data_IF_858957458257
#
_entry.id   IF_858957458257
#
_cell.length_a   1.000
_cell.length_b   1.000
_cell.length_c   1.000
_cell.angle_alpha   90.00
_cell.angle_beta   90.00
_cell.angle_gamma   90.00
#
_symmetry.space_group_name_H-M   'P 1'
#
loop_
_entity.id
_entity.type
_entity.pdbx_description
1 polymer ?
#
# COMPACT_ATOMS: atom_id res chain seq x y z
N UNK A 1 9.50 -10.21 16.70
CA UNK A 1 8.38 -9.18 17.48
C UNK A 1 7.05 -8.54 16.74
N UNK A 2 6.60 -8.39 15.81
CA UNK A 2 5.60 -8.66 14.84
C UNK A 2 4.56 -9.67 15.08
N UNK A 3 4.72 -10.52 15.06
CA UNK A 3 3.83 -11.57 15.30
C UNK A 3 3.88 -12.11 16.56
N UNK A 4 4.88 -12.02 17.49
CA UNK A 4 4.60 -12.06 19.49
C UNK A 4 3.69 -11.05 19.90
N UNK A 5 3.73 -9.84 19.28
CA UNK A 5 2.79 -9.24 19.32
C UNK A 5 1.10 -9.19 19.02
N UNK A 6 1.09 -9.83 17.86
CA UNK A 6 -0.28 -10.16 17.40
C UNK A 6 -0.48 -11.30 18.02
N UNK A 7 0.03 -12.38 18.53
CA UNK A 7 -0.30 -14.18 19.08
C UNK A 7 -0.98 -13.62 21.06
N UNK A 8 0.02 -12.38 21.01
CA UNK A 8 -0.11 -11.99 22.75
C UNK A 8 -1.27 -10.82 22.53
N UNK A 9 -1.13 -10.37 21.70
CA UNK A 9 -3.05 -9.54 21.78
C UNK A 9 -4.34 -10.72 21.67
N UNK A 10 -4.04 -11.51 20.64
CA UNK A 10 -5.05 -12.42 20.34
C UNK A 10 -5.70 -12.94 21.54
N UNK A 11 -4.46 -13.66 22.13
CA UNK A 11 -4.70 -14.68 23.84
C UNK A 11 -5.27 -14.00 24.41
N UNK A 12 -5.35 -12.45 24.91
CA UNK A 12 -5.17 -11.25 25.52
C UNK A 12 -6.89 -10.73 25.47
N UNK A 13 -7.32 -10.90 24.25
CA UNK A 13 -8.42 -10.50 23.75
C UNK A 13 -8.66 -9.13 23.27
N UNK A 14 -7.66 -8.54 22.89
CA UNK A 14 -7.37 -6.61 22.53
C UNK A 14 -6.73 -6.30 21.54
N UNK A 15 -6.91 -5.29 20.89
CA UNK A 15 -5.83 -4.66 19.65
C UNK A 15 -4.67 -4.87 20.29
N UNK A 16 -3.55 -5.06 18.85
CA UNK A 16 -2.20 -5.26 19.14
C UNK A 16 -1.45 -3.90 19.66
N UNK A 17 -2.12 -2.55 19.39
CA UNK A 17 -1.45 -1.41 20.03
C UNK A 17 -1.53 -1.25 22.04
N UNK A 18 -2.55 -2.35 22.39
CA UNK A 18 -2.38 -2.14 23.56
C UNK A 18 -1.66 -3.25 24.50
N UNK A 19 -0.94 -4.17 23.75
CA UNK A 19 0.28 -4.58 23.83
C UNK A 19 1.26 -3.86 24.07
N UNK A 20 1.55 -3.33 23.04
CA UNK A 20 2.82 -2.14 22.77
C UNK A 20 2.28 -1.51 21.24
N UNK A 21 2.75 -0.82 21.18
CA UNK A 21 2.95 0.52 20.33
C UNK A 21 4.08 0.37 19.09
N UNK A 22 3.31 0.50 17.78
CA UNK A 22 4.39 -0.01 16.97
C UNK A 22 5.63 0.52 16.57
N UNK A 23 6.00 2.01 17.14
CA UNK A 23 7.21 2.97 17.65
C UNK A 23 7.79 1.96 18.73
N UNK A 24 7.63 0.89 20.02
CA UNK A 24 8.48 0.39 20.95
C UNK A 24 8.76 -0.95 20.02
N UNK A 25 8.30 -1.55 18.99
CA UNK A 25 8.37 -2.50 17.73
C UNK A 25 9.54 -2.16 17.14
N UNK A 26 9.39 -0.96 16.44
CA UNK A 26 10.73 -0.35 15.88
C UNK A 26 12.29 -0.17 16.64
N UNK A 27 11.75 0.42 17.56
CA UNK A 27 12.60 1.26 18.66
C UNK A 27 13.80 -0.28 19.24
N UNK A 28 12.89 -1.26 19.67
CA UNK A 28 13.39 -3.02 20.15
C UNK A 28 14.18 -3.12 18.73
N UNK A 29 13.58 -3.29 17.77
CA UNK A 29 14.67 -4.05 16.06
C UNK A 29 15.63 -3.20 16.26
N UNK A 30 15.71 -1.49 16.32
CA UNK A 30 16.93 -1.06 15.91
C UNK A 30 18.24 -0.76 17.46
N UNK A 31 17.39 -0.88 18.76
CA UNK A 31 18.65 -1.12 19.86
C UNK A 31 18.86 -2.76 20.11
N UNK A 32 17.85 -3.33 19.65
CA UNK A 32 18.47 -4.91 19.64
C UNK A 32 18.83 -5.47 21.59
N UNK A 33 17.62 -5.09 22.57
CA UNK A 33 18.18 -5.21 23.77
C UNK A 33 18.22 -7.08 24.09
N UNK A 34 19.11 -6.88 24.87
CA UNK A 34 19.30 -8.29 25.61
C UNK A 34 19.03 -8.54 26.32
N UNK A 35 18.75 -7.75 27.56
CA UNK A 35 18.28 -7.59 29.06
C UNK A 35 16.61 -7.03 29.65
N UNK A 36 16.62 -7.66 30.29
CA UNK A 36 15.05 -6.57 30.86
C UNK A 36 15.51 -5.54 31.35
N UNK A 37 16.81 -5.00 31.75
CA UNK A 37 17.30 -3.38 31.75
C UNK A 37 17.47 -2.66 30.43
N UNK A 38 18.13 -3.31 29.53
CA UNK A 38 17.99 -2.87 28.26
C UNK A 38 16.47 -2.61 27.85
N UNK A 39 15.61 -3.72 28.29
CA UNK A 39 14.23 -3.06 27.59
C UNK A 39 13.35 -1.61 28.59
N UNK A 40 13.97 -1.70 29.95
CA UNK A 40 13.54 -0.57 30.43
C UNK A 40 13.73 0.81 29.95
N UNK A 41 14.82 0.79 28.97
CA UNK A 41 15.67 2.21 28.44
C UNK A 41 14.47 2.36 26.50
N UNK A 42 13.86 1.44 26.41
CA UNK A 42 13.34 1.56 25.14
C UNK A 42 12.24 2.32 25.48
N UNK A 43 12.32 3.88 24.86
CA UNK A 43 11.28 4.95 25.25
C UNK A 43 9.44 4.15 24.69
N UNK A 44 8.42 4.23 25.17
CA UNK A 44 7.64 4.30 25.55
C UNK A 44 7.01 2.95 26.06
N UNK A 45 7.99 2.31 26.29
CA UNK A 45 7.38 1.03 27.10
C UNK A 45 7.45 1.04 28.58
N UNK A 46 6.51 0.95 29.18
CA UNK A 46 6.43 1.05 30.67
C UNK A 46 7.11 0.07 31.59
N UNK A 47 7.60 -0.22 32.56
CA UNK A 47 7.76 -0.62 33.67
C UNK A 47 6.85 -1.89 33.65
N UNK A 48 5.63 -1.99 34.01
CA UNK A 48 4.05 -3.02 33.95
C UNK A 48 4.61 -3.89 32.66
N UNK A 49 5.09 -3.36 31.56
CA UNK A 49 4.92 -4.52 30.47
C UNK A 49 5.84 -4.73 30.33
N UNK A 50 7.12 -4.23 30.75
CA UNK A 50 8.65 -4.77 30.95
C UNK A 50 8.38 -6.41 32.00
N UNK A 51 7.49 -5.49 33.01
CA UNK A 51 7.60 -6.90 33.86
C UNK A 51 6.67 -8.11 33.34
N UNK A 52 5.54 -7.91 32.51
CA UNK A 52 5.07 -8.66 31.78
C UNK A 52 5.21 -9.51 30.85
N UNK A 53 5.57 -8.54 29.70
CA UNK A 53 6.15 -9.41 28.91
C UNK A 53 7.62 -9.37 28.34
N UNK A 54 8.51 -8.77 29.47
CA UNK A 54 10.03 -8.53 28.90
C UNK A 54 10.80 -9.95 28.53
N UNK A 55 10.56 -10.98 29.48
CA UNK A 55 11.13 -12.28 28.81
C UNK A 55 10.29 -12.61 27.28
N UNK A 56 9.19 -12.45 27.37
CA UNK A 56 8.51 -12.95 25.73
C UNK A 56 9.35 -11.68 24.58
N UNK A 57 9.43 -10.67 24.94
CA UNK A 57 9.93 -9.59 23.72
C UNK A 57 11.91 -10.27 23.79
N UNK A 58 12.31 -10.45 24.82
CA UNK A 58 13.88 -10.58 24.74
C UNK A 58 13.82 -11.89 23.63
N UNK A 59 13.08 -12.88 24.16
CA UNK A 59 13.18 -14.48 23.11
C UNK A 59 12.71 -14.09 21.89
N UNK A 60 11.60 -13.19 21.48
CA UNK A 60 11.27 -12.19 20.08
C UNK A 60 12.10 -11.53 18.91
N UNK A 61 13.28 -11.15 20.09
CA UNK A 61 14.11 -10.58 19.63
C UNK A 61 15.19 -11.67 19.11
N UNK A 62 15.60 -12.30 20.57
CA UNK A 62 16.44 -13.74 19.72
C UNK A 62 16.08 -14.62 18.73
N UNK A 63 14.89 -15.05 18.49
CA UNK A 63 14.50 -15.30 17.32
C UNK A 63 14.34 -14.96 16.07
N UNK A 64 14.24 -13.27 15.90
CA UNK A 64 14.52 -12.60 14.96
C UNK A 64 15.59 -12.64 14.18
N UNK A 65 16.94 -12.93 15.31
CA UNK A 65 18.15 -12.83 14.65
C UNK A 65 18.67 -13.49 14.09
N UNK A 66 18.29 -15.10 14.30
CA UNK A 66 18.47 -16.58 13.47
C UNK A 66 17.48 -16.64 12.83
N UNK A 67 16.68 -16.54 12.63
CA UNK A 67 15.79 -16.75 11.52
C UNK A 67 15.73 -15.97 10.20
N UNK A 68 15.74 -16.82 9.27
CA UNK A 68 15.86 -15.78 7.59
C UNK A 68 15.02 -15.08 7.72
N UNK A 69 14.95 -13.59 7.10
CA UNK A 69 13.81 -13.09 6.56
C UNK A 69 12.96 -13.47 5.77
N UNK A 70 11.78 -13.32 6.14
CA UNK A 70 11.07 -13.88 5.42
C UNK A 70 10.82 -13.00 4.24
N UNK A 71 10.81 -13.62 3.26
CA UNK A 71 10.88 -12.85 1.38
C UNK A 71 9.66 -12.16 1.93
N UNK A 72 10.65 -10.69 1.24
CA UNK A 72 9.44 -9.53 0.95
C UNK A 72 8.23 -9.85 0.71
N UNK A 73 6.96 -9.38 0.92
CA UNK A 73 5.84 -9.13 0.47
C UNK A 73 6.26 -9.03 -1.30
N UNK A 74 5.80 -9.83 -2.35
CA UNK A 74 6.16 -9.20 -3.65
C UNK A 74 6.21 -7.90 -3.96
N UNK A 75 7.89 -7.05 -4.68
CA UNK A 75 7.88 -5.69 -4.41
C UNK A 75 7.00 -5.30 -5.67
N UNK A 76 6.61 -6.04 -6.41
CA UNK A 76 5.37 -5.82 -7.54
C UNK A 76 4.40 -5.35 -7.29
N UNK A 77 4.02 -4.88 -5.95
CA UNK A 77 2.55 -4.06 -5.19
C UNK A 77 2.09 -2.87 -6.15
N UNK A 78 3.15 -2.34 -6.86
CA UNK A 78 2.78 -1.28 -7.69
C UNK A 78 2.44 -1.71 -9.61
N UNK A 79 1.95 -1.97 -9.94
CA UNK A 79 1.47 -2.48 -11.30
C UNK A 79 1.88 -1.67 -11.76
N UNK A 80 1.70 -0.13 -11.77
CA UNK A 80 2.30 0.31 -12.76
C UNK A 80 4.08 0.33 -13.23
N UNK A 81 4.84 -0.09 -11.92
CA UNK A 81 6.09 -0.18 -12.63
C UNK A 81 6.48 -1.46 -13.52
N UNK A 82 5.52 -2.47 -14.05
CA UNK A 82 5.34 -3.42 -14.71
C UNK A 82 5.31 -2.86 -16.51
N UNK A 83 4.41 -2.04 -16.27
CA UNK A 83 4.21 -1.15 -17.47
C UNK A 83 5.75 -0.79 -18.43
N UNK A 84 5.39 -1.39 -19.84
CA UNK A 84 6.27 -0.48 -20.69
C UNK A 84 6.40 0.88 -20.85
N UNK A 85 7.19 1.32 -21.34
CA UNK A 85 7.58 2.78 -21.20
C UNK A 85 6.34 3.18 -22.81
N UNK A 86 5.82 2.97 -23.19
CA UNK A 86 4.92 3.57 -23.98
C UNK A 86 3.22 3.62 -23.12
N UNK A 87 3.21 2.58 -22.36
CA UNK A 87 2.42 2.01 -21.70
C UNK A 87 2.41 2.67 -20.11
N UNK A 88 3.45 3.04 -20.00
CA UNK A 88 3.53 4.29 -18.51
C UNK A 88 3.35 5.65 -18.88
N UNK A 89 3.59 6.23 -20.26
CA UNK A 89 3.20 7.67 -20.69
C UNK A 89 1.89 7.54 -20.90
N UNK A 90 0.80 6.50 -21.42
CA UNK A 90 -0.64 6.81 -21.06
C UNK A 90 -0.71 7.03 -19.75
N UNK A 91 -0.75 5.61 -19.23
CA UNK A 91 -0.86 5.78 -17.35
C UNK A 91 -0.99 7.78 -16.84
N UNK A 92 0.03 7.72 -16.78
CA UNK A 92 0.58 9.26 -16.15
C UNK A 92 -0.04 10.46 -16.50
N UNK A 93 -0.46 10.26 -18.28
CA UNK A 93 -1.26 11.42 -18.74
C UNK A 93 -2.75 10.81 -18.57
N UNK A 94 -3.05 9.66 -18.32
CA UNK A 94 -4.79 9.75 -17.57
C UNK A 94 -4.27 10.10 -16.37
N UNK A 95 -3.37 9.55 -15.77
CA UNK A 95 -3.64 10.43 -13.72
C UNK A 95 -3.58 11.80 -13.67
N UNK A 96 -3.11 12.63 -14.66
CA UNK A 96 -2.99 13.72 -14.72
C UNK A 96 -4.56 14.23 -14.83
N UNK A 97 -5.20 13.79 -16.11
CA UNK A 97 -6.53 13.58 -16.67
C UNK A 97 -7.35 13.75 -15.67
N UNK A 98 -7.10 12.75 -14.87
CA UNK A 98 -8.36 12.13 -13.66
C UNK A 98 -8.10 12.96 -12.67
N UNK A 99 -6.95 13.50 -12.00
CA UNK A 99 -6.79 14.52 -11.00
C UNK A 99 -7.27 15.81 -11.74
N UNK A 100 -6.94 16.31 -12.87
CA UNK A 100 -7.87 17.57 -12.90
C UNK A 100 -9.69 17.66 -13.53
N UNK A 101 -10.09 16.32 -13.50
CA UNK A 101 -11.52 16.35 -13.68
C UNK A 101 -12.19 16.00 -12.27
N UNK A 102 -11.47 15.29 -11.41
CA UNK A 102 -11.31 15.06 -10.39
C UNK A 102 -12.06 16.49 -9.08
N UNK A 103 -10.75 17.36 -9.59
CA UNK A 103 -11.08 18.93 -9.00
C UNK A 103 -11.68 19.48 -9.35
N UNK A 104 -12.36 19.40 -10.64
CA UNK A 104 -13.20 20.17 -11.70
C UNK A 104 -14.58 19.79 -10.95
N UNK A 105 -14.74 18.53 -10.46
CA UNK A 105 -15.74 17.63 -9.76
C UNK A 105 -16.41 18.21 -8.22
N UNK A 106 -14.87 18.48 -7.41
CA UNK A 106 -14.76 18.27 -5.82
C UNK A 106 -15.00 17.18 -5.47
N UNK A 107 -14.80 15.93 -6.44
CA UNK A 107 -14.69 14.63 -5.65
C UNK A 107 -13.40 13.87 -5.44
N UNK A 108 -13.11 12.66 -4.81
CA UNK A 108 -11.46 12.22 -4.86
C UNK A 108 -11.67 11.85 -6.34
N UNK A 109 -10.14 11.29 -7.10
CA UNK A 109 -9.94 11.11 -8.13
C UNK A 109 -10.39 9.55 -8.17
N UNK A 110 -10.16 8.35 -7.29
CA UNK A 110 -11.13 7.27 -7.31
C UNK A 110 -12.07 7.52 -7.74
N UNK A 111 -13.33 8.30 -7.32
CA UNK A 111 -14.40 8.17 -7.86
C UNK A 111 -14.57 8.56 -9.52
N UNK A 112 -13.43 9.60 -9.76
CA UNK A 112 -13.52 9.81 -11.58
C UNK A 112 -13.49 8.03 -12.12
N UNK A 113 -12.11 7.32 -11.69
CA UNK A 113 -11.71 5.90 -12.39
C UNK A 113 -10.47 5.42 -11.18
N UNK A 114 -10.87 4.36 -10.85
CA UNK A 114 -10.04 3.78 -9.74
C UNK A 114 -8.49 3.76 -10.61
N UNK A 115 -7.17 3.29 -10.25
CA UNK A 115 -5.79 3.23 -10.94
C UNK A 115 -6.08 2.13 -11.39
N UNK A 116 -6.37 0.86 -10.86
CA UNK A 116 -7.11 -0.52 -11.75
C UNK A 116 -7.15 0.10 -13.14
N UNK A 117 -8.28 0.51 -13.09
CA UNK A 117 -8.77 1.25 -14.18
C UNK A 117 -8.15 1.95 -15.34
N UNK A 118 -7.13 2.85 -14.98
CA UNK A 118 -6.34 3.54 -15.52
C UNK A 118 -5.15 2.37 -16.32
N UNK A 119 -4.73 1.58 -15.29
CA UNK A 119 -3.57 0.45 -15.88
C UNK A 119 -4.50 -0.52 -16.96
N UNK A 120 -5.61 -0.56 -16.91
CA UNK A 120 -6.04 -1.48 -17.97
C UNK A 120 -6.30 -0.64 -18.98
N UNK A 121 -6.89 0.33 -19.33
CA UNK A 121 -6.57 1.54 -20.40
C UNK A 121 -5.51 1.72 -21.10
N UNK A 122 -4.62 1.63 -20.20
CA UNK A 122 -3.02 2.44 -20.35
C UNK A 122 -2.17 1.00 -20.97
N UNK A 123 -2.35 -0.22 -20.78
CA UNK A 123 -2.16 -1.42 -21.26
C UNK A 123 -2.82 -1.40 -22.29
N UNK A 124 -4.48 -1.70 -22.38
CA UNK A 124 -4.89 -2.19 -23.74
C UNK A 124 -4.83 -1.02 -25.08
N UNK A 125 -4.44 0.48 -24.39
CA UNK A 125 -4.34 1.56 -25.40
C UNK A 125 -5.76 1.55 -26.82
N UNK A 126 -6.78 1.58 -25.80
CA UNK A 126 -8.41 1.66 -26.90
C UNK A 126 -8.16 3.02 -27.86
N UNK A 127 -8.63 2.94 -28.88
CA UNK A 127 -8.56 3.62 -29.67
C UNK A 127 -9.98 4.15 -30.30
N UNK A 128 -10.81 3.69 -29.79
CA UNK A 128 -12.38 3.60 -30.13
C UNK A 128 -13.37 4.05 -28.77
N UNK A 129 -14.49 4.01 -28.91
CA UNK A 129 -15.79 3.91 -28.14
C UNK A 129 -15.89 2.85 -27.59
N UNK A 130 -15.85 1.94 -28.67
CA UNK A 130 -16.03 0.45 -28.61
C UNK A 130 -15.10 -0.12 -28.01
N UNK A 131 -14.06 -0.20 -28.12
CA UNK A 131 -13.18 -0.72 -27.87
C UNK A 131 -13.23 -0.30 -26.46
N UNK A 132 -13.46 1.16 -25.95
CA UNK A 132 -13.58 1.48 -24.33
C UNK A 132 -14.58 0.85 -23.57
N UNK A 133 -15.34 0.53 -23.97
CA UNK A 133 -16.95 0.34 -23.98
C UNK A 133 -16.36 -1.83 -23.46
N UNK A 134 -15.78 -2.23 -24.20
CA UNK A 134 -15.16 -3.49 -23.73
C UNK A 134 -14.26 -3.67 -22.64
N UNK A 135 -13.74 -2.53 -22.03
CA UNK A 135 -13.37 -2.64 -20.44
C UNK A 135 -14.24 -2.78 -18.86
N UNK A 136 -14.37 -3.63 -18.47
CA UNK A 136 -15.34 -4.17 -17.61
C UNK A 136 -15.80 -3.39 -16.58
N UNK A 137 -14.66 -2.79 -16.19
CA UNK A 137 -14.03 -1.62 -15.20
C UNK A 137 -14.78 -0.46 -15.00
N UNK A 138 -15.19 0.03 -16.36
CA UNK A 138 -15.39 1.51 -16.74
C UNK A 138 -16.94 1.51 -16.52
N UNK A 139 -17.43 0.90 -16.75
CA UNK A 139 -19.13 0.60 -16.82
C UNK A 139 -19.69 2.01 -18.05
N UNK A 140 -20.97 1.49 -18.34
CA UNK A 140 -21.74 2.36 -18.85
C UNK A 140 -21.50 4.32 -18.96
N UNK A 141 -21.93 3.85 -18.27
CA UNK A 141 -21.90 5.73 -17.38
C UNK A 141 -20.65 6.68 -18.07
N UNK A 142 -19.51 5.50 -17.42
CA UNK A 142 -18.19 6.33 -17.53
C UNK A 142 -17.54 6.57 -18.80
N UNK A 143 -17.55 5.41 -19.66
CA UNK A 143 -17.38 5.56 -21.33
C UNK A 143 -18.28 6.32 -21.77
N UNK A 144 -19.51 6.42 -21.92
CA UNK A 144 -20.53 7.72 -22.14
C UNK A 144 -19.57 8.96 -21.63
N UNK A 145 -19.69 9.75 -20.94
CA UNK A 145 -19.36 10.97 -20.02
C UNK A 145 -17.46 10.94 -20.11
N UNK A 146 -17.33 10.02 -20.37
CA UNK A 146 -15.53 10.63 -19.71
C UNK A 146 -14.71 9.80 -21.30
N UNK A 147 -15.51 8.83 -21.72
CA UNK A 147 -14.85 8.24 -23.06
C UNK A 147 -14.17 8.95 -24.29
N UNK A 148 -14.58 10.21 -24.55
CA UNK A 148 -13.91 11.39 -25.32
C UNK A 148 -12.72 12.29 -24.81
N UNK A 149 -12.97 11.86 -23.65
CA UNK A 149 -11.84 12.92 -23.13
C UNK A 149 -10.71 11.90 -22.74
N UNK A 150 -11.38 10.16 -22.88
CA UNK A 150 -10.19 9.34 -22.17
C UNK A 150 -9.64 8.76 -23.77
N UNK A 151 -10.04 8.78 -24.57
CA UNK A 151 -9.43 8.84 -26.16
C UNK A 151 -8.61 9.84 -26.28
N UNK A 152 -9.03 10.83 -26.31
CA UNK A 152 -7.60 12.49 -26.46
C UNK A 152 -7.00 12.42 -25.89
N UNK A 153 -7.33 11.95 -24.18
CA UNK A 153 -5.59 11.88 -23.47
C UNK A 153 -4.76 10.57 -24.07
N UNK A 154 -5.20 9.57 -24.68
CA UNK A 154 -4.48 8.72 -24.97
C UNK A 154 -3.85 8.97 -26.39
N UNK A 155 -4.20 9.93 -27.56
CA UNK A 155 -3.83 9.98 -28.48
C UNK A 155 -2.72 11.01 -28.47
N UNK A 156 -2.84 11.50 -27.59
CA UNK A 156 -1.99 12.75 -26.54
C UNK A 156 -0.40 11.96 -26.36
N UNK A 157 -0.74 11.55 -25.50
CA UNK A 157 -0.23 10.22 -25.03
C UNK A 157 1.10 9.26 -25.75
N UNK A 158 0.31 8.70 -27.01
CA UNK A 158 0.93 8.03 -27.52
C UNK A 158 1.59 8.66 -28.59
N UNK A 159 1.78 9.82 -29.25
CA UNK A 159 2.49 10.67 -30.27
C UNK A 159 3.66 11.01 -29.58
N UNK A 160 4.27 10.67 -28.90
CA UNK A 160 5.78 11.07 -28.22
C UNK A 160 6.56 9.84 -27.98
#
# INVERSE_FOLDING_TARGET
LWQWREETARSADRPPFKVVNDSVLVAMTQEQPQTLDALRLIQGLSDLQVRRYGNAMLRALDIGRTRPLPPLPNGDSRPDHMLEKPALNRFDALRRWRTETARARGVDPDIVLPNSTLLTIAQHNPSSLEELAAVPELGAWKTENYGPQILATLVKAGVR
#
